data_IF_263812684528
#
_entry.id   IF_263812684528
#
_cell.length_a   1.000
_cell.length_b   1.000
_cell.length_c   1.000
_cell.angle_alpha   90.00
_cell.angle_beta   90.00
_cell.angle_gamma   90.00
#
_symmetry.space_group_name_H-M   'P 1'
#
loop_
_entity.id
_entity.type
_entity.pdbx_description
1 polymer ?
#
# COMPACT_ATOMS: atom_id res chain seq x y z
N UNK A 1 -10.49 19.75 -4.31
CA UNK A 1 -9.83 21.07 -3.29
C UNK A 1 -8.88 19.84 -2.54
N UNK A 2 -7.54 19.50 -2.45
CA UNK A 2 -7.05 18.56 -2.10
C UNK A 2 -6.43 19.45 -0.68
N UNK A 3 -7.08 19.12 0.59
CA UNK A 3 -5.92 19.38 1.38
C UNK A 3 -4.82 19.13 1.80
N UNK A 4 -3.94 20.32 1.80
CA UNK A 4 -2.75 20.70 1.76
C UNK A 4 -2.73 19.62 3.80
N UNK A 5 -1.48 18.82 4.36
CA UNK A 5 -1.89 18.28 5.51
C UNK A 5 -0.94 19.86 6.05
N UNK A 6 -1.57 19.96 7.49
CA UNK A 6 -1.03 21.12 8.58
C UNK A 6 0.62 20.87 8.50
N UNK A 7 1.29 21.96 8.59
CA UNK A 7 2.56 22.43 8.55
C UNK A 7 3.04 22.07 10.95
N UNK A 8 3.88 21.52 10.74
CA UNK A 8 4.20 21.83 12.46
C UNK A 8 4.02 20.28 13.07
N UNK A 9 3.25 19.22 12.36
CA UNK A 9 2.63 18.36 12.98
C UNK A 9 4.03 17.11 13.53
N UNK A 10 4.90 17.17 12.59
CA UNK A 10 6.19 16.84 13.19
C UNK A 10 6.93 17.03 14.47
N UNK A 11 6.16 17.89 15.02
CA UNK A 11 6.82 18.27 16.48
C UNK A 11 6.31 17.24 17.39
N UNK A 12 7.48 16.78 18.29
CA UNK A 12 6.94 16.17 19.48
C UNK A 12 5.98 16.59 19.89
N UNK A 13 4.73 15.87 20.34
CA UNK A 13 4.04 15.81 21.73
C UNK A 13 4.20 15.61 23.40
N UNK A 14 4.30 16.16 24.07
CA UNK A 14 4.76 16.31 25.54
C UNK A 14 3.74 15.12 25.84
N UNK A 15 2.60 14.69 25.22
CA UNK A 15 1.87 13.87 26.35
C UNK A 15 1.25 12.72 24.98
N UNK A 16 1.63 11.55 25.35
CA UNK A 16 0.86 10.36 24.95
C UNK A 16 -0.45 10.14 25.24
N UNK A 17 -1.45 9.98 24.62
CA UNK A 17 -2.79 9.10 24.73
C UNK A 17 -2.67 7.65 25.71
N UNK A 18 -3.23 6.96 26.52
CA UNK A 18 -2.83 5.85 26.90
C UNK A 18 -4.03 4.85 26.05
N UNK A 19 -4.73 5.30 25.06
CA UNK A 19 -5.50 4.39 24.50
C UNK A 19 -4.74 5.00 23.11
N UNK A 20 -4.23 5.12 22.26
CA UNK A 20 -3.45 5.27 21.24
C UNK A 20 -1.94 4.05 21.27
N UNK A 21 -2.33 3.91 20.43
CA UNK A 21 -0.83 3.18 19.77
C UNK A 21 0.23 3.72 19.58
N UNK A 22 1.17 3.49 19.76
CA UNK A 22 2.70 4.05 19.69
C UNK A 22 3.47 3.00 19.05
N UNK A 23 3.46 3.69 17.38
CA UNK A 23 4.42 2.63 16.30
C UNK A 23 5.61 2.89 15.70
N UNK A 24 6.78 2.19 16.98
CA UNK A 24 8.07 3.19 16.50
C UNK A 24 8.53 2.71 14.85
N UNK A 25 9.06 3.49 13.94
CA UNK A 25 8.81 3.15 12.43
C UNK A 25 10.75 3.52 11.81
N UNK A 26 11.25 2.73 11.20
CA UNK A 26 12.91 2.83 11.12
C UNK A 26 12.43 3.69 9.73
N UNK A 27 12.97 5.28 9.23
CA UNK A 27 13.38 5.79 8.55
C UNK A 27 14.30 6.09 7.57
N UNK A 28 14.19 4.74 6.62
CA UNK A 28 15.87 5.54 5.54
C UNK A 28 15.35 6.63 4.40
N UNK A 29 16.17 7.70 3.91
CA UNK A 29 15.37 8.63 3.54
C UNK A 29 16.50 9.66 2.85
N UNK A 30 16.31 10.02 1.44
CA UNK A 30 16.99 10.34 0.82
C UNK A 30 16.72 12.02 1.06
N UNK A 31 15.90 12.16 1.48
CA UNK A 31 15.73 13.65 1.66
C UNK A 31 16.33 14.93 2.77
N UNK A 32 16.63 16.28 1.73
CA UNK A 32 17.55 16.59 2.59
C UNK A 32 17.39 17.31 4.75
N UNK A 33 18.21 17.23 4.93
CA UNK A 33 17.54 17.74 6.63
C UNK A 33 17.09 18.79 6.46
N UNK A 34 15.96 19.27 7.46
CA UNK A 34 15.87 20.63 7.85
C UNK A 34 16.04 20.77 9.25
N UNK A 35 16.32 22.45 9.20
CA UNK A 35 16.21 22.79 11.08
C UNK A 35 15.52 23.24 11.40
N UNK A 36 14.08 22.71 10.99
CA UNK A 36 12.73 23.15 11.60
C UNK A 36 11.91 21.83 12.07
N UNK A 37 11.82 21.95 13.37
CA UNK A 37 10.94 20.84 13.66
C UNK A 37 9.85 20.11 13.82
N UNK A 38 9.11 21.18 12.82
CA UNK A 38 7.99 20.79 12.31
C UNK A 38 8.18 20.49 10.88
N UNK A 39 9.28 20.14 10.16
CA UNK A 39 9.39 20.18 8.82
C UNK A 39 10.19 18.61 8.70
N UNK A 40 11.72 18.64 9.62
CA UNK A 40 12.24 17.69 9.98
C UNK A 40 13.38 17.07 8.68
N UNK A 41 12.36 16.95 7.42
CA UNK A 41 13.15 16.47 6.40
C UNK A 41 12.24 17.32 5.24
N UNK A 42 12.95 18.21 4.24
CA UNK A 42 12.38 18.99 3.00
C UNK A 42 11.86 18.19 1.99
N UNK A 43 11.59 18.72 0.96
CA UNK A 43 11.20 17.96 0.15
C UNK A 43 12.32 18.11 -1.35
N UNK A 44 13.49 18.54 -0.77
CA UNK A 44 14.99 18.73 -1.40
C UNK A 44 15.46 17.74 -1.22
N UNK A 45 16.54 17.40 -2.07
CA UNK A 45 17.73 16.34 -2.16
C UNK A 45 18.92 16.33 -1.22
N UNK A 46 19.05 15.21 -0.31
CA UNK A 46 19.99 15.43 0.56
C UNK A 46 20.69 14.43 0.72
N UNK A 47 21.95 14.02 1.11
CA UNK A 47 22.56 12.71 1.66
C UNK A 47 21.63 11.38 2.12
N UNK A 48 22.06 10.50 1.74
CA UNK A 48 21.19 8.95 2.63
C UNK A 48 21.50 8.72 4.09
N UNK A 49 20.51 9.14 4.87
CA UNK A 49 20.08 9.20 6.39
C UNK A 49 19.35 8.05 6.63
N UNK A 50 19.82 7.54 8.21
CA UNK A 50 18.35 7.10 9.05
C UNK A 50 18.07 7.22 9.93
N UNK A 51 16.67 7.78 9.99
CA UNK A 51 15.84 8.17 11.13
C UNK A 51 14.83 6.76 12.05
N UNK A 52 14.51 6.93 13.30
CA UNK A 52 13.55 6.62 14.12
C UNK A 52 12.36 7.87 14.21
N UNK A 53 11.09 7.25 13.93
CA UNK A 53 9.77 8.66 14.83
C UNK A 53 8.92 7.58 15.10
N UNK A 54 8.69 7.58 16.12
CA UNK A 54 7.75 7.03 17.03
C UNK A 54 6.29 7.97 16.95
N UNK A 55 5.40 7.41 16.83
CA UNK A 55 3.68 7.95 16.11
C UNK A 55 2.70 7.23 16.35
N UNK A 56 2.18 7.86 17.44
CA UNK A 56 0.86 7.87 18.10
C UNK A 56 -0.54 7.85 17.01
N UNK A 57 -1.57 6.89 17.05
CA UNK A 57 -2.50 6.21 16.33
C UNK A 57 -3.52 6.27 17.37
N UNK A 58 -4.53 6.99 17.05
CA UNK A 58 -5.84 7.20 17.56
C UNK A 58 -6.43 5.44 17.79
N UNK A 59 -7.12 5.34 18.81
CA UNK A 59 -8.12 4.32 18.64
C UNK A 59 -8.91 4.32 18.13
N UNK A 60 -9.61 2.62 17.26
CA UNK A 60 -10.08 2.52 15.80
C UNK A 60 -11.65 3.48 16.28
N UNK A 61 -11.84 3.33 17.76
CA UNK A 61 -13.60 3.67 18.02
C UNK A 61 -13.78 5.52 18.08
N UNK A 62 -12.61 6.44 17.73
CA UNK A 62 -11.79 7.43 17.79
C UNK A 62 -11.63 7.86 16.38
N UNK A 63 -11.57 6.99 15.44
CA UNK A 63 -11.55 7.15 14.03
C UNK A 63 -11.91 6.59 12.76
N UNK A 64 -11.53 7.16 11.51
CA UNK A 64 -11.72 5.91 10.86
C UNK A 64 -10.85 5.18 9.97
N UNK A 65 -10.71 4.14 10.32
CA UNK A 65 -10.01 3.29 9.40
C UNK A 65 -9.80 3.83 8.14
N UNK A 66 -8.78 3.40 7.42
CA UNK A 66 -8.23 3.62 5.93
C UNK A 66 -7.99 5.32 5.88
N UNK A 67 -7.88 6.19 6.84
CA UNK A 67 -7.91 7.56 6.91
C UNK A 67 -7.11 7.91 8.39
N UNK A 68 -5.91 8.92 7.72
CA UNK A 68 -5.38 9.47 8.28
C UNK A 68 -6.06 10.72 9.34
N UNK A 69 -6.22 10.80 10.01
CA UNK A 69 -6.53 11.98 11.12
C UNK A 69 -5.98 13.23 11.39
N UNK A 70 -5.61 14.16 10.50
CA UNK A 70 -4.96 15.02 10.45
C UNK A 70 -5.08 15.69 11.39
N UNK A 71 -4.09 16.61 12.41
CA UNK A 71 -4.70 17.66 12.95
C UNK A 71 -5.09 18.83 12.94
N UNK A 72 -6.29 19.06 13.29
CA UNK A 72 -6.78 20.63 13.13
C UNK A 72 -5.98 21.99 13.44
N UNK A 73 -5.07 21.08 14.61
CA UNK A 73 -4.68 22.45 15.25
C UNK A 73 -2.89 21.73 15.56
N UNK A 74 -1.68 22.86 15.87
CA UNK A 74 -0.96 22.31 16.81
C UNK A 74 -0.78 22.56 18.11
N UNK A 75 -0.29 21.95 18.79
CA UNK A 75 0.06 20.70 18.89
C UNK A 75 -1.04 20.08 18.43
N UNK A 76 -0.92 18.56 17.76
CA UNK A 76 -2.08 17.53 18.04
C UNK A 76 -3.02 16.79 19.27
N UNK A 77 -4.13 16.15 19.34
CA UNK A 77 -4.54 15.61 20.21
C UNK A 77 -4.39 14.30 20.15
N UNK A 78 -3.37 13.63 20.47
CA UNK A 78 -3.35 11.74 20.24
C UNK A 78 -4.45 10.54 20.25
N UNK A 79 -5.62 11.71 21.31
CA UNK A 79 -7.06 10.56 22.12
C UNK A 79 -7.46 10.64 20.60
N UNK A 80 -7.50 11.47 19.60
CA UNK A 80 -7.97 11.46 18.26
C UNK A 80 -7.84 12.04 17.06
N UNK A 81 -6.00 12.06 17.04
CA UNK A 81 -5.41 12.77 15.66
C UNK A 81 -4.39 11.93 15.56
N UNK A 82 -3.43 11.65 14.69
CA UNK A 82 -2.11 11.15 14.56
C UNK A 82 -0.68 12.54 15.19
N UNK A 83 -0.21 11.37 15.43
CA UNK A 83 0.33 12.74 16.28
C UNK A 83 2.22 11.86 16.27
N UNK A 84 3.16 13.06 16.48
CA UNK A 84 4.43 12.52 16.69
C UNK A 84 4.95 12.48 17.59
N UNK A 85 5.32 11.41 18.70
CA UNK A 85 5.63 11.20 19.83
C UNK A 85 7.13 11.65 20.09
N UNK A 86 8.62 10.75 19.61
CA UNK A 86 9.70 11.14 19.27
C UNK A 86 10.28 10.91 18.09
N UNK A 87 11.20 11.96 17.21
CA UNK A 87 12.03 11.66 16.69
C UNK A 87 13.18 11.79 16.74
N UNK A 88 14.03 10.66 16.33
CA UNK A 88 15.18 10.69 16.22
C UNK A 88 15.88 10.72 15.11
N UNK A 89 16.98 11.65 14.17
CA UNK A 89 17.22 11.85 13.15
C UNK A 89 18.62 11.55 12.48
N UNK A 90 19.14 10.98 13.43
CA UNK A 90 20.41 10.16 13.20
C UNK A 90 21.27 8.92 13.97
N UNK A 91 20.84 7.91 12.93
CA UNK A 91 21.44 6.41 13.24
C UNK A 91 22.51 6.34 12.85
N UNK A 92 23.08 5.84 13.80
CA UNK A 92 24.40 5.42 13.03
C UNK A 92 24.16 3.42 12.62
N UNK A 93 25.29 2.84 11.87
CA UNK A 93 24.81 1.51 11.34
C UNK A 93 24.32 0.35 12.55
N UNK A 94 25.04 0.73 13.93
CA UNK A 94 24.73 -0.40 14.89
C UNK A 94 23.44 0.34 15.04
N UNK A 95 23.01 1.61 15.18
CA UNK A 95 21.67 1.60 16.23
C UNK A 95 20.06 1.09 15.13
N UNK A 96 21.37 1.51 14.05
CA UNK A 96 19.83 0.43 12.90
C UNK A 96 19.69 -0.68 12.97
N UNK A 97 20.56 -1.71 13.08
CA UNK A 97 21.04 -3.13 13.02
C UNK A 97 20.69 -3.63 14.75
N UNK A 98 20.51 -2.55 15.64
CA UNK A 98 20.25 -3.01 16.94
C UNK A 98 18.42 -2.52 17.36
N UNK A 99 17.64 -1.50 15.75
CA UNK A 99 16.62 -1.37 16.10
C UNK A 99 16.19 -2.80 15.11
N UNK A 100 16.71 -3.40 14.07
CA UNK A 100 16.32 -4.42 13.53
C UNK A 100 15.66 -5.26 14.34
N UNK A 101 16.76 -5.80 15.56
CA UNK A 101 16.94 -6.66 16.71
C UNK A 101 15.55 -6.68 17.47
N UNK A 102 15.27 -5.28 18.06
CA UNK A 102 14.40 -5.17 18.76
C UNK A 102 12.57 -5.16 18.31
N UNK A 103 12.63 -5.13 16.91
CA UNK A 103 11.36 -5.38 16.27
C UNK A 103 11.48 -6.71 15.21
N UNK A 104 12.51 -7.85 15.75
CA UNK A 104 12.58 -8.79 14.94
C UNK A 104 11.70 -10.04 15.09
N UNK A 105 10.14 -9.47 15.58
CA UNK A 105 9.24 -10.36 16.28
C UNK A 105 9.42 -11.80 16.02
N UNK A 106 8.17 -12.53 15.21
CA UNK A 106 8.09 -13.97 15.63
C UNK A 106 8.77 -14.42 14.19
N UNK A 107 8.31 -13.48 13.10
CA UNK A 107 8.56 -14.18 11.83
C UNK A 107 9.84 -13.30 11.05
N UNK A 108 10.43 -12.72 11.84
CA UNK A 108 11.64 -11.70 11.05
C UNK A 108 11.15 -10.70 10.51
N UNK A 109 10.52 -10.67 9.73
CA UNK A 109 9.52 -10.02 9.14
C UNK A 109 9.52 -8.41 8.72
N UNK A 110 10.47 -7.54 7.53
CA UNK A 110 10.03 -6.35 7.48
C UNK A 110 9.29 -6.06 6.54
N UNK A 111 8.24 -5.21 6.87
CA UNK A 111 7.65 -4.62 5.85
C UNK A 111 8.06 -3.26 5.27
N UNK A 112 8.58 -2.99 4.62
CA UNK A 112 9.28 -1.71 3.74
C UNK A 112 8.42 -1.17 2.76
N UNK A 113 7.79 0.41 3.33
CA UNK A 113 6.90 0.84 2.55
C UNK A 113 7.63 2.15 1.62
N UNK A 114 7.06 2.40 0.39
CA UNK A 114 8.08 2.75 -0.42
C UNK A 114 6.80 4.02 -0.96
N UNK A 115 7.01 5.77 -0.81
CA UNK A 115 5.77 6.06 -0.87
C UNK A 115 5.80 6.82 -2.26
N UNK A 116 4.70 7.26 -3.02
CA UNK A 116 4.53 7.48 -4.17
C UNK A 116 4.74 9.46 -4.15
N UNK A 117 3.99 9.63 -5.35
CA UNK A 117 4.33 10.83 -6.17
C UNK A 117 3.64 12.22 -5.32
N UNK A 118 4.06 13.36 -4.92
CA UNK A 118 3.09 14.87 -3.89
C UNK A 118 3.03 14.45 -3.22
N UNK A 119 4.29 13.87 -2.41
CA UNK A 119 3.82 13.37 -1.19
C UNK A 119 5.35 14.15 0.01
N UNK A 120 4.85 15.10 0.81
CA UNK A 120 6.03 15.46 1.88
C UNK A 120 5.99 14.63 3.16
N UNK A 121 7.07 14.34 3.71
CA UNK A 121 7.77 13.57 4.81
C UNK A 121 6.41 12.86 5.60
N UNK A 122 5.53 14.19 6.54
CA UNK A 122 4.52 13.90 6.87
C UNK A 122 3.32 13.04 6.72
N UNK A 123 2.97 13.26 5.35
CA UNK A 123 2.29 12.68 4.44
C UNK A 123 2.99 11.03 4.58
N UNK A 124 4.14 10.47 4.02
CA UNK A 124 4.47 9.50 3.74
C UNK A 124 4.48 8.49 5.10
N UNK A 125 4.81 9.38 6.12
CA UNK A 125 4.98 8.45 7.69
C UNK A 125 3.78 9.11 7.88
N UNK A 126 2.98 9.34 8.59
CA UNK A 126 1.75 9.33 8.92
C UNK A 126 0.57 8.16 7.99
N UNK A 127 0.60 8.56 6.89
CA UNK A 127 0.38 7.32 5.69
C UNK A 127 0.37 5.90 5.84
N UNK A 128 2.31 5.82 6.30
CA UNK A 128 2.56 4.25 6.57
C UNK A 128 2.25 4.20 7.48
N UNK A 129 2.42 4.54 8.72
CA UNK A 129 1.70 4.24 10.14
C UNK A 129 0.03 3.90 9.86
N UNK A 130 -0.67 4.64 9.59
CA UNK A 130 -2.09 4.09 8.90
C UNK A 130 -2.27 3.34 8.71
N UNK A 131 -1.57 2.86 7.30
CA UNK A 131 -1.25 1.13 6.66
C UNK A 131 -0.82 -0.09 7.27
N UNK A 132 0.01 0.69 8.25
CA UNK A 132 0.83 -0.57 8.87
C UNK A 132 0.01 -0.90 10.06
N UNK A 133 -1.04 -0.09 11.00
CA UNK A 133 -1.64 -0.35 11.92
C UNK A 133 -3.33 -1.04 11.46
N UNK A 134 -3.58 -0.32 10.17
CA UNK A 134 -5.28 -0.59 10.16
C UNK A 134 -4.91 -2.01 9.29
N UNK A 135 -3.77 -2.34 8.71
CA UNK A 135 -3.62 -4.15 8.31
C UNK A 135 -3.31 -5.46 9.11
N UNK A 136 -3.10 -4.47 10.18
CA UNK A 136 -2.58 -5.96 11.61
C UNK A 136 -1.36 -6.00 11.01
N UNK A 137 -0.24 -5.23 10.07
CA UNK A 137 1.01 -5.78 9.53
C UNK A 137 1.75 -6.43 11.06
N UNK A 138 2.34 -7.79 10.93
CA UNK A 138 2.78 -8.23 11.60
C UNK A 138 4.24 -8.55 11.41
N UNK A 139 5.28 -7.21 11.15
CA UNK A 139 6.23 -7.10 10.83
C UNK A 139 7.28 -5.70 11.17
N UNK A 140 8.60 -5.68 11.20
CA UNK A 140 9.04 -4.46 11.65
C UNK A 140 8.86 -3.11 10.53
N UNK A 141 8.22 -2.10 10.93
CA UNK A 141 8.30 -1.26 9.76
C UNK A 141 8.98 -0.17 9.83
N UNK A 142 9.26 -0.37 8.17
CA UNK A 142 10.40 0.54 7.49
C UNK A 142 9.65 1.40 6.58
N UNK A 143 10.40 2.49 6.87
CA UNK A 143 9.67 3.20 5.62
C UNK A 143 10.95 4.01 4.73
N UNK A 144 10.84 3.90 3.48
CA UNK A 144 11.70 4.58 2.65
C UNK A 144 11.15 6.14 1.69
N UNK A 145 11.82 6.94 2.39
CA UNK A 145 11.24 8.37 2.14
C UNK A 145 11.94 9.08 1.11
N UNK A 146 11.38 9.34 -0.18
CA UNK A 146 11.97 9.91 -1.47
C UNK A 146 11.81 11.68 -1.11
N UNK A 147 12.71 12.11 -1.93
CA UNK A 147 12.33 13.70 -2.30
C UNK A 147 11.04 13.79 -3.06
N UNK A 148 10.35 14.10 -2.33
CA UNK A 148 9.06 15.01 -3.20
C UNK A 148 8.49 15.92 -2.34
N UNK A 149 8.20 17.19 -3.32
CA UNK A 149 7.86 18.67 -2.84
C UNK A 149 6.49 18.53 -2.42
N UNK A 150 5.55 17.51 -2.70
CA UNK A 150 4.21 17.20 -2.33
C UNK A 150 3.41 18.79 -2.95
N UNK A 151 3.70 18.88 -4.34
CA UNK A 151 3.07 19.34 -5.31
C UNK A 151 2.92 18.51 -6.98
N UNK A 152 1.45 18.65 -7.56
CA UNK A 152 1.39 18.15 -8.75
C UNK A 152 2.30 19.09 -9.88
N UNK A 153 2.20 20.24 -9.33
CA UNK A 153 2.89 20.95 -10.51
C UNK A 153 4.80 20.15 -10.84
N UNK A 154 5.30 19.54 -9.28
CA UNK A 154 7.12 19.16 -9.44
C UNK A 154 6.93 17.80 -9.73
N UNK A 155 6.09 17.23 -10.80
CA UNK A 155 6.57 16.07 -10.88
C UNK A 155 7.52 15.56 -11.62
N UNK A 156 7.80 16.29 -12.53
CA UNK A 156 9.57 15.92 -13.27
C UNK A 156 10.55 16.02 -11.78
N UNK A 157 10.56 17.13 -11.27
CA UNK A 157 11.12 17.02 -10.29
C UNK A 157 10.93 15.52 -9.18
N UNK A 158 10.19 15.57 -9.29
CA UNK A 158 9.71 14.41 -7.88
C UNK A 158 9.74 12.89 -9.26
N UNK A 159 10.33 12.66 -10.59
CA UNK A 159 10.81 11.72 -10.71
C UNK A 159 12.09 11.58 -10.94
N UNK A 160 12.41 12.87 -10.94
CA UNK A 160 14.25 12.87 -11.36
C UNK A 160 14.91 12.64 -9.22
N UNK A 161 14.13 12.87 -8.55
CA UNK A 161 14.47 12.42 -7.47
C UNK A 161 14.02 11.46 -7.04
N UNK A 162 12.88 10.97 -7.43
CA UNK A 162 12.70 8.94 -7.31
C UNK A 162 13.97 8.66 -7.78
N UNK A 163 14.65 8.88 -9.03
CA UNK A 163 15.78 8.22 -9.87
C UNK A 163 17.17 8.56 -9.28
N UNK A 164 17.12 9.81 -8.12
CA UNK A 164 18.12 9.97 -7.10
C UNK A 164 18.24 8.98 -6.11
N UNK A 165 16.93 8.44 -5.75
CA UNK A 165 17.08 7.86 -4.64
C UNK A 165 17.04 6.40 -4.75
N UNK A 166 17.53 6.01 -6.18
CA UNK A 166 17.40 4.54 -6.41
C UNK A 166 18.68 3.65 -5.46
N UNK A 167 19.91 4.14 -5.96
CA UNK A 167 20.90 3.33 -5.43
C UNK A 167 21.24 3.55 -3.91
N UNK A 168 19.97 4.65 -2.65
CA UNK A 168 20.04 4.67 -1.81
C UNK A 168 19.37 3.54 -0.85
N UNK A 169 17.91 2.97 -1.88
CA UNK A 169 17.09 2.34 -1.98
C UNK A 169 17.31 0.86 -2.11
N UNK A 170 18.32 0.35 -3.08
CA UNK A 170 19.20 -0.73 -3.14
C UNK A 170 20.44 -0.68 -1.90
N UNK A 171 20.60 0.45 -1.55
CA UNK A 171 21.67 -0.06 -0.43
C UNK A 171 20.57 -0.69 1.09
N UNK A 172 19.62 -0.14 1.03
CA UNK A 172 18.87 -0.35 2.56
C UNK A 172 17.95 -2.00 1.89
N UNK A 173 17.90 -2.01 0.79
CA UNK A 173 17.27 -3.64 0.61
C UNK A 173 18.86 -4.69 0.56
N UNK A 174 19.77 -4.57 0.53
CA UNK A 174 20.99 -4.34 0.54
C UNK A 174 21.12 -4.96 2.39
N UNK A 175 21.11 -3.78 3.26
CA UNK A 175 21.46 -3.92 4.47
C UNK A 175 19.91 -4.57 4.92
N UNK A 176 18.96 -4.55 4.95
CA UNK A 176 17.88 -5.69 5.35
C UNK A 176 17.93 -7.70 4.88
N UNK A 177 18.89 -7.29 3.69
CA UNK A 177 18.95 -8.85 3.38
C UNK A 177 20.35 -9.05 3.58
N UNK A 178 21.15 -8.23 4.28
CA UNK A 178 22.40 -9.06 5.01
C UNK A 178 21.95 -9.36 6.58
N UNK A 179 21.29 -8.60 7.28
CA UNK A 179 20.81 -8.53 8.70
C UNK A 179 20.35 -10.17 8.79
N UNK A 180 20.94 -10.92 10.17
CA UNK A 180 20.58 -11.74 10.26
C UNK A 180 19.07 -11.78 11.63
N UNK A 181 18.85 -10.45 11.69
CA UNK A 181 17.56 -10.30 12.38
C UNK A 181 16.51 -10.03 11.22
N UNK A 182 16.39 -10.36 10.09
CA UNK A 182 15.35 -10.41 8.93
C UNK A 182 15.88 -11.70 8.23
N UNK A 183 14.64 -11.92 8.26
CA UNK A 183 13.83 -13.28 7.48
C UNK A 183 13.51 -12.98 6.40
N UNK A 184 12.56 -12.14 6.26
CA UNK A 184 11.74 -11.74 4.94
C UNK A 184 11.50 -10.20 4.83
N UNK A 185 11.51 -9.60 4.00
CA UNK A 185 11.38 -8.35 3.21
C UNK A 185 10.57 -8.79 2.54
N UNK A 186 8.99 -7.83 2.95
CA UNK A 186 7.83 -7.55 1.70
C UNK A 186 7.70 -6.31 1.51
N UNK A 187 7.95 -5.45 0.45
CA UNK A 187 8.12 -4.16 -0.19
C UNK A 187 6.73 -3.90 -0.84
N UNK A 188 6.12 -3.50 -0.49
CA UNK A 188 5.11 -2.34 -0.84
C UNK A 188 5.39 -0.93 -1.45
N UNK A 189 5.16 -0.90 -2.20
CA UNK A 189 5.76 0.61 -3.05
C UNK A 189 4.16 1.50 -4.23
N UNK A 190 4.18 2.62 -3.69
CA UNK A 190 2.48 3.17 -3.99
C UNK A 190 3.24 4.11 -5.18
N UNK A 191 2.62 3.67 -6.53
CA UNK A 191 2.17 4.66 -7.47
C UNK A 191 3.48 5.14 -8.05
N UNK A 192 4.50 6.09 -8.34
CA UNK A 192 6.05 6.41 -8.25
C UNK A 192 7.19 6.12 -7.56
N UNK A 193 6.58 5.55 -6.30
CA UNK A 193 7.25 4.54 -5.59
C UNK A 193 7.73 3.40 -5.97
N UNK A 194 6.43 2.48 -6.92
CA UNK A 194 6.25 1.10 -7.44
C UNK A 194 7.43 1.40 -8.25
N UNK A 195 7.88 2.53 -8.89
CA UNK A 195 8.84 2.73 -10.30
C UNK A 195 10.11 2.42 -9.57
N UNK A 196 10.63 3.30 -8.43
CA UNK A 196 11.75 3.53 -7.65
C UNK A 196 12.23 1.87 -7.36
N UNK A 197 11.07 1.34 -6.65
CA UNK A 197 11.29 -0.24 -6.33
C UNK A 197 12.01 -1.23 -7.07
N UNK A 198 10.82 -0.99 -8.82
CA UNK A 198 11.21 -1.76 -9.77
C UNK A 198 12.42 -1.53 -9.83
N UNK A 199 12.90 -0.46 -10.24
CA UNK A 199 14.14 -0.04 -11.13
C UNK A 199 15.24 -0.66 -9.77
N UNK A 200 15.08 -0.30 -8.78
CA UNK A 200 16.18 -1.04 -7.34
C UNK A 200 16.46 -1.84 -7.71
N UNK A 201 15.16 -3.15 -7.80
CA UNK A 201 15.51 -4.33 -8.07
C UNK A 201 16.07 -5.11 -9.01
N UNK A 202 15.61 -4.44 -10.06
CA UNK A 202 16.15 -4.81 -11.51
C UNK A 202 17.75 -4.59 -11.36
N UNK A 203 18.47 -2.98 -11.20
CA UNK A 203 19.51 -2.82 -10.64
C UNK A 203 20.32 -3.78 -10.14
N UNK A 204 19.32 -4.21 -8.88
CA UNK A 204 20.29 -5.62 -8.37
C UNK A 204 20.47 -6.48 -9.29
N UNK A 205 19.57 -6.94 -9.38
CA UNK A 205 19.53 -8.29 -10.42
C UNK A 205 20.18 -8.29 -11.97
N UNK A 206 20.73 -7.01 -12.15
CA UNK A 206 21.45 -6.93 -13.53
C UNK A 206 22.70 -7.33 -12.68
N UNK A 207 23.22 -6.31 -11.21
CA UNK A 207 24.80 -6.53 -10.90
C UNK A 207 24.99 -7.73 -10.32
N UNK A 208 23.93 -8.48 -9.66
CA UNK A 208 24.00 -9.98 -9.21
C UNK A 208 23.10 -11.27 -9.70
N UNK A 209 22.99 -10.85 -10.47
CA UNK A 209 21.94 -11.56 -11.39
C UNK A 209 21.05 -12.36 -10.88
N UNK A 210 20.44 -11.90 -9.52
CA UNK A 210 19.21 -12.17 -9.02
C UNK A 210 18.87 -11.11 -7.61
N UNK A 211 17.76 -11.20 -6.96
CA UNK A 211 17.34 -10.35 -6.34
C UNK A 211 17.99 -11.27 -4.88
N UNK A 212 18.03 -10.57 -3.84
CA UNK A 212 18.37 -11.45 -2.79
C UNK A 212 17.30 -12.11 -2.06
N UNK A 213 16.99 -13.65 -2.23
CA UNK A 213 16.55 -14.40 -1.46
C UNK A 213 15.27 -13.97 -0.35
N UNK A 214 15.81 -13.06 0.26
CA UNK A 214 14.75 -12.47 2.00
C UNK A 214 13.90 -11.50 0.91
N UNK A 215 13.41 -10.85 0.04
CA UNK A 215 12.65 -10.21 -0.72
C UNK A 215 12.17 -10.76 -1.64
N UNK A 216 11.11 -11.52 -1.01
CA UNK A 216 9.91 -12.95 -1.07
C UNK A 216 8.92 -12.27 -1.63
N UNK A 217 8.37 -10.91 -1.20
CA UNK A 217 6.93 -10.11 -1.95
C UNK A 217 7.29 -8.64 -2.60
N UNK A 218 6.62 -8.91 -3.17
CA UNK A 218 6.62 -7.05 -4.03
C UNK A 218 5.51 -6.39 -4.24
N UNK A 219 4.84 -5.53 -3.38
CA UNK A 219 3.34 -5.31 -3.99
C UNK A 219 3.69 -3.98 -4.40
N UNK A 220 2.99 -3.91 -5.57
CA UNK A 220 2.92 -2.56 -6.39
C UNK A 220 1.47 -2.19 -6.06
N UNK A 221 1.35 -1.07 -5.72
CA UNK A 221 0.06 0.19 -5.40
C UNK A 221 -0.35 0.93 -6.45
N UNK A 222 -1.19 0.68 -7.44
CA UNK A 222 -1.54 1.15 -8.60
C UNK A 222 -0.62 2.01 -8.87
N UNK A 223 0.80 1.26 -9.51
CA UNK A 223 2.03 1.69 -10.14
C UNK A 223 1.70 2.58 -11.44
N UNK A 224 2.66 3.60 -11.19
CA UNK A 224 2.68 4.85 -12.22
C UNK A 224 4.55 4.05 -12.83
N UNK A 225 4.14 2.98 -13.53
CA UNK A 225 5.25 2.04 -14.43
C UNK A 225 4.26 2.17 -15.84
N UNK A 226 4.75 2.46 -16.75
CA UNK A 226 5.05 2.02 -18.29
C UNK A 226 4.87 0.69 -18.31
N UNK A 227 3.73 0.26 -19.12
CA UNK A 227 3.24 -1.30 -18.92
C UNK A 227 4.78 -2.20 -19.89
N UNK A 228 5.10 -1.16 -20.97
CA UNK A 228 6.63 -2.00 -21.56
C UNK A 228 7.39 -1.42 -20.96
N UNK A 229 7.61 -1.16 -19.97
CA UNK A 229 8.89 -0.49 -19.15
C UNK A 229 8.79 -1.64 -18.21
N UNK A 230 7.49 -2.32 -17.74
CA UNK A 230 7.16 -3.36 -16.62
C UNK A 230 7.84 -4.55 -17.41
N UNK A 231 7.24 -4.68 -18.35
CA UNK A 231 7.68 -5.94 -19.12
C UNK A 231 8.78 -6.11 -19.41
N UNK A 232 9.57 -5.13 -19.89
CA UNK A 232 11.33 -5.03 -19.48
C UNK A 232 12.23 -5.98 -18.52
N UNK A 233 11.70 -4.37 -17.00
CA UNK A 233 11.81 -5.18 -15.99
C UNK A 233 11.87 -6.67 -15.69
N UNK A 234 10.46 -7.63 -15.89
CA UNK A 234 10.62 -8.44 -15.57
C UNK A 234 11.18 -9.64 -16.14
N UNK A 235 11.75 -9.03 -17.53
CA UNK A 235 12.33 -10.34 -18.31
C UNK A 235 14.05 -9.49 -17.51
N UNK A 236 14.22 -8.74 -17.29
CA UNK A 236 15.57 -8.82 -16.35
C UNK A 236 15.89 -9.29 -15.50
N UNK A 237 14.65 -9.76 -14.20
CA UNK A 237 14.73 -10.77 -13.10
C UNK A 237 15.24 -11.99 -13.18
N UNK A 238 15.28 -12.30 -15.10
CA UNK A 238 14.68 -13.79 -15.10
C UNK A 238 13.92 -14.82 -14.24
N UNK A 239 13.95 -16.06 -13.72
CA UNK A 239 13.51 -16.77 -13.55
C UNK A 239 13.60 -16.26 -11.81
N UNK A 240 14.19 -16.05 -11.16
CA UNK A 240 15.02 -16.11 -9.88
C UNK A 240 14.39 -14.29 -9.55
N UNK A 241 12.83 -14.50 -9.45
CA UNK A 241 12.47 -12.82 -9.17
C UNK A 241 11.27 -13.30 -7.83
N UNK A 242 11.36 -11.96 -7.09
CA UNK A 242 10.11 -12.00 -5.95
C UNK A 242 8.81 -12.24 -6.57
N UNK A 243 7.79 -12.88 -5.79
CA UNK A 243 6.98 -12.88 -5.86
C UNK A 243 5.87 -11.60 -6.19
N UNK A 244 4.95 -11.15 -7.08
CA UNK A 244 4.73 -9.75 -7.09
C UNK A 244 3.52 -10.06 -7.23
N UNK A 245 2.79 -9.03 -6.77
CA UNK A 245 1.08 -8.63 -6.21
C UNK A 245 0.96 -6.80 -6.96
N UNK A 246 0.16 -7.22 -8.30
CA UNK A 246 0.07 -5.22 -8.90
C UNK A 246 -1.52 -5.21 -8.52
N UNK A 247 -1.53 -4.20 -7.63
CA UNK A 247 -3.33 -3.08 -7.26
C UNK A 247 -3.24 -2.57 -8.90
N UNK A 248 -4.70 -2.61 -9.31
CA UNK A 248 -4.79 -2.22 -10.45
C UNK A 248 -6.29 -1.25 -10.59
N UNK A 249 -6.25 0.23 -10.92
CA UNK A 249 -7.65 0.37 -10.98
C UNK A 249 -8.24 1.19 -12.28
N UNK A 250 -8.42 0.63 -12.94
CA UNK A 250 -9.30 1.05 -14.37
C UNK A 250 -9.77 2.58 -14.45
N UNK A 251 -9.99 3.04 -13.30
CA UNK A 251 -10.86 4.39 -12.99
C UNK A 251 -9.76 5.36 -12.16
N UNK A 252 -8.45 5.15 -12.25
CA UNK A 252 -7.81 5.78 -11.78
C UNK A 252 -7.29 7.07 -12.15
N UNK A 253 -7.80 8.13 -11.52
CA UNK A 253 -8.04 9.95 -12.46
C UNK A 253 -6.47 10.08 -12.35
N UNK A 254 -5.29 9.93 -10.94
CA UNK A 254 -4.17 10.16 -11.20
C UNK A 254 -3.18 9.49 -12.16
N UNK A 255 -3.42 8.61 -12.46
CA UNK A 255 -2.15 7.82 -13.07
C UNK A 255 -3.00 8.19 -15.04
N UNK A 256 -3.85 9.29 -15.24
CA UNK A 256 -4.05 9.62 -16.19
C UNK A 256 -3.67 11.11 -16.37
N UNK A 257 -2.95 11.91 -15.29
CA UNK A 257 -2.10 12.79 -15.03
C UNK A 257 -0.66 12.70 -15.98
N UNK A 258 -0.32 11.11 -15.61
CA UNK A 258 1.38 10.77 -15.75
C UNK A 258 1.20 10.11 -17.54
N UNK A 259 0.19 9.50 -17.93
CA UNK A 259 -0.12 9.75 -19.04
C UNK A 259 -0.22 10.66 -20.02
N UNK A 260 -0.75 11.46 -19.28
CA UNK A 260 -0.89 13.05 -20.64
C UNK A 260 0.91 13.99 -20.34
N UNK A 261 1.80 13.34 -19.41
CA UNK A 261 2.95 14.00 -19.18
C UNK A 261 4.22 13.16 -20.37
N UNK A 262 3.48 11.65 -19.72
CA UNK A 262 4.56 10.59 -20.68
C UNK A 262 4.17 10.27 -22.11
N UNK A 263 3.28 11.18 -22.76
CA UNK A 263 3.02 11.00 -24.20
C UNK A 263 1.70 10.03 -24.22
N UNK A 264 1.26 9.97 -23.64
CA UNK A 264 -0.03 8.72 -23.57
C UNK A 264 -0.20 7.66 -23.41
N UNK A 265 1.25 7.10 -22.79
CA UNK A 265 1.63 6.00 -22.99
C UNK A 265 0.89 5.04 -21.42
N UNK A 266 0.68 3.88 -21.84
CA UNK A 266 -0.33 2.91 -20.73
C UNK A 266 0.42 2.80 -19.45
N UNK A 267 0.06 3.46 -18.39
CA UNK A 267 0.47 3.52 -17.23
C UNK A 267 -0.21 1.67 -16.26
N UNK A 268 0.56 1.06 -15.98
CA UNK A 268 0.41 -0.38 -15.60
C UNK A 268 -0.81 -0.32 -14.32
N UNK A 269 -0.76 0.78 -13.73
CA UNK A 269 -1.78 0.86 -12.51
C UNK A 269 -3.14 1.29 -13.02
N UNK A 270 -3.79 1.58 -14.17
CA UNK A 270 -4.59 1.72 -14.72
C UNK A 270 -4.73 0.63 -15.85
N UNK A 271 -3.78 -0.02 -15.91
CA UNK A 271 -4.08 -1.25 -16.95
C UNK A 271 -5.51 -1.97 -16.93
N UNK A 272 -6.09 -2.11 -17.76
CA UNK A 272 -6.98 -3.06 -17.79
C UNK A 272 -6.63 -5.01 -18.01
N UNK A 273 -6.43 -5.49 -16.99
CA UNK A 273 -5.95 -6.98 -17.03
C UNK A 273 -6.63 -7.79 -18.08
N UNK A 274 -7.71 -7.72 -18.76
CA UNK A 274 -8.52 -8.59 -19.32
C UNK A 274 -7.77 -8.06 -20.92
N UNK A 275 -7.35 -6.97 -21.26
CA UNK A 275 -6.54 -6.62 -22.13
C UNK A 275 -4.95 -7.09 -22.33
N UNK A 276 -4.59 -7.17 -21.01
CA UNK A 276 -3.02 -7.71 -20.87
C UNK A 276 -3.41 -9.03 -20.13
N UNK A 277 -3.55 -10.24 -20.50
CA UNK A 277 -3.51 -11.63 -19.76
C UNK A 277 -2.15 -11.94 -19.31
N UNK A 278 -0.75 -11.60 -20.38
CA UNK A 278 0.28 -11.69 -20.27
C UNK A 278 1.00 -11.33 -18.85
N UNK A 279 0.50 -10.48 -18.43
CA UNK A 279 0.90 -9.68 -16.44
C UNK A 279 0.69 -10.92 -15.69
N UNK A 280 -0.30 -11.52 -15.62
CA UNK A 280 -0.57 -13.37 -15.02
C UNK A 280 0.19 -14.14 -15.40
N UNK A 281 -0.04 -14.19 -17.08
CA UNK A 281 0.91 -15.63 -17.53
C UNK A 281 2.42 -15.26 -17.19
N UNK A 282 2.92 -13.92 -16.93
CA UNK A 282 4.31 -13.75 -16.58
C UNK A 282 4.35 -13.78 -15.06
N UNK A 283 3.22 -14.62 -13.93
CA UNK A 283 3.35 -14.88 -12.94
C UNK A 283 3.66 -13.86 -12.15
N UNK A 284 2.88 -12.53 -12.43
CA UNK A 284 2.43 -11.79 -11.74
C UNK A 284 1.03 -11.42 -10.99
N UNK A 285 0.45 -11.72 -9.63
CA UNK A 285 -0.76 -11.43 -9.58
C UNK A 285 -1.81 -10.12 -9.30
N UNK A 286 -2.09 -10.28 -10.11
CA UNK A 286 -3.06 -8.86 -10.70
C UNK A 286 -4.39 -8.54 -9.83
N UNK A 287 -4.65 -8.00 -8.68
CA UNK A 287 -5.97 -7.98 -7.98
C UNK A 287 -6.58 -5.87 -9.04
N UNK A 288 -7.34 -6.30 -9.25
CA UNK A 288 -8.14 -5.16 -10.13
C UNK A 288 -9.50 -4.29 -9.04
N UNK A 289 -8.84 -2.94 -8.41
CA UNK A 289 -9.73 -2.54 -7.83
C UNK A 289 -11.21 -1.27 -7.97
N UNK A 290 -11.39 -1.50 -9.55
CA UNK A 290 -12.01 -0.76 -10.42
C UNK A 290 -13.33 -0.68 -9.78
N UNK A 291 -13.90 -2.05 -9.42
CA UNK A 291 -15.30 -2.04 -8.51
C UNK A 291 -15.18 -2.36 -7.35
N UNK A 292 -14.26 -1.39 -6.10
CA UNK A 292 -14.00 -1.62 -5.07
C UNK A 292 -14.12 -0.32 -4.85
N UNK A 293 -15.51 -0.35 -4.27
CA UNK A 293 -15.66 0.76 -3.01
C UNK A 293 -14.75 2.01 -2.24
N UNK A 294 -15.10 3.35 -1.60
CA UNK A 294 -13.68 4.39 -1.21
C UNK A 294 -13.39 4.36 -2.37
N UNK A 295 -11.90 5.37 -1.44
CA UNK A 295 -10.51 5.79 -2.27
C UNK A 295 -11.06 7.17 -2.00
N UNK A 296 -9.71 7.88 -2.57
CA UNK A 296 -9.39 9.08 -2.34
C UNK A 296 -10.74 10.11 -3.60
N UNK A 297 -10.33 11.24 -3.87
CA UNK A 297 -10.86 11.60 -5.04
C UNK A 297 -10.33 11.08 -6.36
N UNK A 298 -9.19 10.96 -6.42
CA UNK A 298 -8.71 10.78 -7.47
C UNK A 298 -8.54 9.29 -8.05
N UNK A 299 -9.25 8.30 -7.15
CA UNK A 299 -8.99 6.69 -6.86
C UNK A 299 -7.83 5.73 -6.97
N UNK A 300 -7.32 6.74 -6.43
CA UNK A 300 -5.36 5.93 -6.76
C UNK A 300 -5.11 5.33 -5.46
N UNK A 301 -5.47 5.49 -4.50
CA UNK A 301 -4.60 5.26 -2.80
C UNK A 301 -6.18 4.69 -2.14
N UNK A 302 -6.98 3.68 -3.03
CA UNK A 302 -7.74 2.51 -2.89
C UNK A 302 -7.90 2.00 -1.90
N UNK A 303 -6.01 1.13 -2.26
CA UNK A 303 -5.32 -0.04 -1.47
C UNK A 303 -4.98 -0.03 -0.17
N UNK A 304 -4.46 1.67 0.50
CA UNK A 304 -4.51 2.43 1.59
C UNK A 304 -5.68 2.79 2.46
N UNK A 305 -7.53 2.97 1.46
CA UNK A 305 -8.46 3.90 2.55
C UNK A 305 -9.26 2.96 1.97
N UNK A 306 -9.35 1.97 1.73
CA UNK A 306 -10.49 0.88 1.49
C UNK A 306 -10.37 0.13 2.44
N UNK A 307 -10.96 -0.10 4.17
CA UNK A 307 -10.70 -0.67 5.04
C UNK A 307 -10.58 -2.48 4.89
N UNK A 308 -12.11 -2.82 3.96
CA UNK A 308 -11.48 -4.51 3.28
C UNK A 308 -10.42 -4.79 2.71
N UNK A 309 -9.51 -3.28 1.42
CA UNK A 309 -8.42 -3.76 0.94
C UNK A 309 -7.24 -3.79 1.81
N UNK A 310 -7.30 -2.68 2.74
CA UNK A 310 -6.41 -2.88 3.75
C UNK A 310 -6.26 -4.39 5.04
N UNK A 311 -7.58 -4.54 5.07
CA UNK A 311 -7.07 -5.76 6.19
C UNK A 311 -6.84 -6.75 4.84
N UNK A 312 -7.29 -6.93 3.91
CA UNK A 312 -6.45 -7.89 2.87
C UNK A 312 -5.02 -8.12 2.67
N UNK A 313 -4.69 -7.03 2.22
CA UNK A 313 -2.97 -6.22 2.69
C UNK A 313 -2.56 -7.14 3.06
N UNK A 314 -3.11 -6.75 4.66
CA UNK A 314 -2.54 -7.34 6.05
C UNK A 314 -2.28 -9.11 5.94
N UNK A 315 -3.44 -9.63 6.01
CA UNK A 315 -3.87 -11.29 5.65
C UNK A 315 -3.48 -11.85 5.03
N UNK A 316 -3.41 -11.28 3.81
CA UNK A 316 -3.09 -12.42 2.56
C UNK A 316 -1.73 -12.24 2.17
N UNK A 317 -1.23 -10.91 2.04
CA UNK A 317 0.01 -10.09 1.49
C UNK A 317 1.26 -9.76 2.68
N UNK A 318 0.80 -9.36 3.62
CA UNK A 318 2.48 -8.76 4.49
C UNK A 318 1.95 -9.98 5.53
N UNK A 319 1.31 -10.41 5.91
CA UNK A 319 1.13 -11.90 6.85
C UNK A 319 1.52 -13.23 6.63
N UNK A 320 1.35 -13.22 5.47
CA UNK A 320 2.14 -14.52 5.00
C UNK A 320 1.25 -15.48 4.76
N UNK A 321 -0.07 -15.61 4.96
CA UNK A 321 -1.60 -16.89 4.73
C UNK A 321 -1.48 -16.97 3.63
N UNK A 322 -1.99 -18.72 4.32
CA UNK A 322 -0.77 -19.78 3.06
C UNK A 322 -2.13 -19.49 1.21
N UNK A 323 -1.27 -18.73 0.66
CA UNK A 323 -2.05 -18.43 -0.55
C UNK A 323 -2.03 -20.04 -1.42
N UNK A 324 -3.29 -20.48 -1.59
CA UNK A 324 -4.03 -21.03 -2.39
C UNK A 324 -4.19 -20.81 -3.81
N UNK A 325 -3.11 -21.30 -4.69
CA UNK A 325 -3.19 -20.45 -6.11
C UNK A 325 -4.27 -20.45 -6.75
N UNK A 326 -5.19 -21.40 -6.50
CA UNK A 326 -6.72 -21.85 -7.04
C UNK A 326 -7.80 -20.96 -6.47
N UNK A 327 -8.04 -20.14 -5.17
CA UNK A 327 -8.79 -19.19 -4.60
C UNK A 327 -9.00 -17.78 -5.52
N UNK A 328 -9.83 -17.48 -6.25
CA UNK A 328 -10.04 -16.33 -7.08
C UNK A 328 -9.87 -15.17 -5.73
N UNK A 329 -9.37 -14.24 -6.78
CA UNK A 329 -9.73 -12.76 -5.72
C UNK A 329 -10.44 -11.86 -4.85
N UNK A 330 -11.72 -12.21 -5.28
CA UNK A 330 -13.19 -12.05 -4.69
C UNK A 330 -13.79 -12.98 -3.69
N UNK A 331 -13.16 -14.01 -3.84
CA UNK A 331 -13.08 -15.08 -2.76
C UNK A 331 -12.41 -14.71 -1.47
N UNK A 332 -11.50 -14.66 -1.60
CA UNK A 332 -10.06 -14.06 -0.87
C UNK A 332 -10.51 -12.84 -0.41
N UNK A 333 -11.05 -11.70 -0.95
CA UNK A 333 -11.47 -11.10 -0.71
C UNK A 333 -12.71 -10.30 0.80
N UNK A 334 -13.82 -11.36 0.04
CA UNK A 334 -15.17 -12.14 0.80
C UNK A 334 -14.90 -13.10 1.81
N UNK A 335 -13.68 -13.72 1.87
CA UNK A 335 -13.28 -15.04 2.73
C UNK A 335 -13.11 -14.57 4.45
N UNK A 336 -12.01 -13.27 4.02
CA UNK A 336 -11.29 -12.97 5.12
C UNK A 336 -12.22 -12.73 6.34
N UNK A 337 -11.74 -13.38 7.62
CA UNK A 337 -12.79 -13.38 8.54
C UNK A 337 -12.61 -12.14 9.26
N UNK A 338 -13.73 -11.51 8.98
CA UNK A 338 -13.96 -10.30 10.14
C UNK A 338 -14.07 -10.36 11.20
N UNK A 339 -13.09 -10.01 12.04
CA UNK A 339 -13.41 -9.71 13.81
C UNK A 339 -14.13 -9.05 13.91
N UNK A 340 -15.55 -9.44 13.86
CA UNK A 340 -16.64 -8.88 15.00
C UNK A 340 -16.52 -8.64 16.37
N UNK A 341 -16.16 -7.43 16.00
CA UNK A 341 -15.73 -6.37 17.86
C UNK A 341 -17.13 -6.59 18.30
N UNK A 342 -17.15 -6.87 19.41
CA UNK A 342 -18.40 -7.61 20.42
C UNK A 342 -18.79 -6.47 20.72
N UNK A 343 -19.56 -4.99 20.77
CA UNK A 343 -20.31 -3.99 20.94
C UNK A 343 -22.00 -4.50 20.91
N UNK A 344 -22.63 -4.40 22.22
CA UNK A 344 -23.97 -4.99 22.42
C UNK A 344 -24.87 -3.92 21.56
N UNK A 345 -25.78 -4.30 21.03
CA UNK A 345 -26.97 -4.19 20.15
C UNK A 345 -27.37 -4.66 18.81
N UNK A 346 -28.50 -4.89 18.55
CA UNK A 346 -28.93 -5.60 17.43
C UNK A 346 -28.82 -4.50 16.11
N UNK A 347 -28.36 -4.86 15.29
CA UNK A 347 -29.40 -4.99 13.43
C UNK A 347 -28.41 -5.74 12.70
N UNK A 348 -29.10 -6.91 12.31
CA UNK A 348 -28.20 -8.11 10.80
C UNK A 348 -28.06 -7.32 9.67
N UNK A 349 -26.79 -6.22 9.01
CA UNK A 349 -27.35 -5.57 7.67
C UNK A 349 -26.51 -6.84 6.90
N UNK A 350 -27.64 -7.30 6.07
CA UNK A 350 -27.09 -8.25 5.07
C UNK A 350 -26.62 -7.35 3.95
N UNK A 351 -25.38 -6.79 3.85
CA UNK A 351 -24.73 -6.62 2.60
C UNK A 351 -24.95 -6.91 1.18
N UNK A 352 -25.56 -6.72 0.24
CA UNK A 352 -25.61 -7.34 -0.35
C UNK A 352 -24.19 -6.75 -1.66
N UNK A 353 -23.14 -7.57 -1.20
CA UNK A 353 -22.56 -7.86 -2.78
C UNK A 353 -22.70 -7.75 -3.75
N UNK A 354 -22.35 -6.24 -4.35
CA UNK A 354 -22.65 -6.42 -6.21
C UNK A 354 -21.38 -7.17 -6.53
N UNK A 355 -22.14 -7.96 -7.84
CA UNK A 355 -21.14 -9.16 -8.22
C UNK A 355 -20.11 -8.51 -9.22
N UNK A 356 -19.10 -9.01 -8.53
CA UNK A 356 -17.71 -8.99 -9.23
C UNK A 356 -17.74 -9.77 -10.27
N UNK A 357 -17.76 -9.53 -11.42
CA UNK A 357 -17.48 -10.38 -12.77
C UNK A 357 -16.55 -10.53 -12.56
N UNK A 358 -15.97 -12.00 -12.11
CA UNK A 358 -14.68 -13.05 -12.79
C UNK A 358 -15.03 -13.42 -13.74
N UNK A 359 -13.76 -13.43 -14.93
CA UNK A 359 -13.64 -13.95 -16.22
C UNK A 359 -13.09 -15.70 -15.57
N UNK A 360 -14.34 -16.43 -15.74
CA UNK A 360 -14.36 -17.91 -16.02
C UNK A 360 -14.94 -18.42 -17.06
N UNK A 361 -14.83 -19.16 -18.29
CA UNK A 361 -15.43 -19.75 -19.02
C UNK A 361 -16.63 -20.91 -18.81
N UNK A 362 -16.14 -21.01 -17.34
CA UNK A 362 -16.79 -22.77 -16.59
C UNK A 362 -17.81 -21.88 -16.61
N UNK A 363 -17.71 -20.56 -15.19
CA UNK A 363 -19.11 -19.76 -15.23
C UNK A 363 -19.83 -19.48 -16.14
N UNK A 364 -19.55 -19.63 -17.28
CA UNK A 364 -20.48 -19.01 -18.37
C UNK A 364 -21.61 -19.79 -18.69
N UNK A 365 -21.30 -21.10 -18.18
CA UNK A 365 -21.93 -22.27 -18.32
C UNK A 365 -23.34 -22.46 -17.15
N UNK A 366 -22.93 -22.45 -16.50
CA UNK A 366 -22.70 -22.30 -15.05
C UNK A 366 -24.34 -21.38 -14.67
N UNK A 367 -23.69 -20.20 -15.12
CA UNK A 367 -24.78 -18.94 -14.93
C UNK A 367 -25.93 -18.87 -15.95
N UNK A 368 -25.10 -19.48 -17.02
CA UNK A 368 -26.76 -19.85 -18.36
C UNK A 368 -27.65 -20.29 -17.81
N UNK A 369 -27.36 -21.57 -17.00
CA UNK A 369 -28.75 -22.62 -16.56
C UNK A 369 -29.03 -21.97 -15.79
N UNK A 370 -28.70 -21.50 -14.09
CA UNK A 370 -29.11 -20.82 -13.53
C UNK A 370 -30.00 -19.73 -13.34
N UNK A 371 -29.75 -18.16 -14.74
CA UNK A 371 -30.71 -17.19 -14.97
C UNK A 371 -31.62 -17.79 -15.70
N UNK A 372 -31.59 -19.26 -16.40
CA UNK A 372 -32.78 -19.60 -16.86
C UNK A 372 -33.68 -20.05 -15.70
N UNK A 373 -33.63 -21.11 -15.20
CA UNK A 373 -34.09 -21.56 -14.29
C UNK A 373 -35.16 -20.56 -13.19
N UNK A 374 -34.14 -19.22 -12.97
CA UNK A 374 -34.65 -17.88 -12.05
C UNK A 374 -35.85 -18.08 -12.98
N UNK A 375 -35.69 -16.79 -14.42
CA UNK A 375 -36.55 -16.80 -15.09
C UNK A 375 -37.65 -17.20 -15.09
N UNK A 376 -37.66 -18.90 -15.21
CA UNK A 376 -39.11 -19.83 -15.28
C UNK A 376 -39.51 -19.62 -14.09
N UNK A 377 -38.81 -19.43 -12.55
CA UNK A 377 -39.45 -19.36 -11.21
C UNK A 377 -39.94 -18.04 -11.08
N UNK A 378 -39.58 -17.24 -11.63
CA UNK A 378 -40.87 -15.60 -11.45
C UNK A 378 -41.48 -15.68 -12.35
N UNK A 379 -41.44 -16.22 -13.42
CA UNK A 379 -42.96 -16.27 -14.34
C UNK A 379 -44.12 -17.08 -13.79
N UNK A 380 -43.38 -18.43 -12.91
CA UNK A 380 -44.59 -19.12 -12.27
C UNK A 380 -45.21 -18.46 -11.02
N UNK A 381 -43.96 -17.69 -10.43
CA UNK A 381 -44.60 -16.85 -9.33
C UNK A 381 -45.54 -15.90 -9.53
N UNK A 382 -45.73 -15.07 -10.86
CA UNK A 382 -46.25 -13.94 -11.15
C UNK A 382 -47.95 -14.75 -11.92
N UNK A 383 -47.75 -15.86 -12.77
CA UNK A 383 -49.01 -16.29 -12.93
C UNK A 383 -49.96 -17.41 -11.48
N UNK A 384 -49.05 -17.07 -10.41
CA UNK A 384 -49.89 -17.19 -8.71
C UNK A 384 -50.21 -16.02 -8.24
N UNK A 385 -50.99 -15.33 -8.81
CA UNK A 385 -51.23 -14.08 -7.64
C UNK A 385 -52.69 -14.38 -6.60
N UNK A 386 -52.12 -13.62 -5.53
CA UNK A 386 -53.09 -14.14 -4.62
C UNK A 386 -54.59 -13.71 -4.82
N UNK A 387 -55.70 -14.74 -4.66
CA UNK A 387 -56.91 -14.23 -4.83
C UNK A 387 -57.72 -13.16 -3.71
N UNK A 388 -58.70 -12.37 -4.09
CA UNK A 388 -59.12 -11.68 -2.94
C UNK A 388 -59.58 -12.35 -1.95
N UNK A 389 -59.18 -12.26 -0.32
CA UNK A 389 -59.89 -12.40 0.68
C UNK A 389 -60.66 -13.13 1.63
#
# INVERSE_FOLDING_TARGET
MGCVSPVGVLEPVRTASPQATSLDILVATTRERSDDAGVVFSGDRGEAAFATVDVSIPPDSRRQIGEVQWPRSVPPDPASEFATLRIDQSLTSKEVEDWLRRHDGRDRRVLLFIHGFNTRFEEALFGFAQIFHDSGAEAAPVLFSWPSRGSVFNYVYDRESATFSRDALESLLHRLAASPNVKEIVVLAHSMGAWLAMESLRQMAIREGRVPAKIQNVILASPDIDVDVFRAQLEAFGEKRPEMTVFVSGQDRALRLSRGIGGDVERLGAADPAQKPWIAEKGVEVIDLSGAGGGDQLRHSKFAQNPDVVRFLGAELINGATRDPRAGTGERIGGVPMGVAQGVGDAAGLFLSAPVAILDPQFRRAYSTRAQQFWQGAEEAVERGPGPR
#
